data_IF_504255774063
#
_entry.id   IF_504255774063
#
_cell.length_a   1.000
_cell.length_b   1.000
_cell.length_c   1.000
_cell.angle_alpha   90.00
_cell.angle_beta   90.00
_cell.angle_gamma   90.00
#
_symmetry.space_group_name_H-M   'P 1'
#
loop_
_entity.id
_entity.type
_entity.pdbx_description
1 polymer ?
#
# COMPACT_ATOMS: atom_id res chain seq x y z
N UNK A 1 -14.42 18.21 15.97
CA UNK A 1 -13.50 18.06 14.97
C UNK A 1 -13.37 17.69 14.06
N UNK A 2 -12.97 17.96 12.57
CA UNK A 2 -13.40 16.97 11.21
C UNK A 2 -11.91 16.70 11.04
N UNK A 3 -11.45 15.82 11.12
CA UNK A 3 -10.26 14.98 10.88
C UNK A 3 -9.92 15.33 9.25
N UNK A 4 -11.01 15.24 8.42
CA UNK A 4 -10.88 15.59 7.00
C UNK A 4 -10.04 16.75 6.27
N UNK A 5 -10.19 17.96 7.44
CA UNK A 5 -9.59 19.38 7.15
C UNK A 5 -8.29 19.50 7.58
N UNK A 6 -7.58 18.60 7.94
CA UNK A 6 -6.00 18.09 8.87
C UNK A 6 -5.26 18.08 7.65
N UNK A 7 -5.58 17.79 6.86
CA UNK A 7 -4.80 17.45 5.12
C UNK A 7 -5.47 17.72 4.29
N UNK A 8 -5.08 18.50 3.64
CA UNK A 8 -5.45 18.91 2.13
C UNK A 8 -5.28 18.63 1.00
N UNK A 9 -6.12 18.08 0.14
CA UNK A 9 -5.38 16.94 -1.28
C UNK A 9 -5.46 15.81 -0.55
N UNK A 10 -5.15 15.21 0.63
CA UNK A 10 -4.86 13.73 0.72
C UNK A 10 -6.25 12.62 0.11
N UNK A 11 -5.57 11.92 -0.24
CA UNK A 11 -6.70 10.74 -0.49
C UNK A 11 -6.84 9.87 0.00
N UNK A 12 -7.25 8.82 0.53
CA UNK A 12 -7.41 7.63 1.20
C UNK A 12 -7.79 6.51 -0.04
N UNK A 13 -6.87 5.67 -0.15
CA UNK A 13 -6.69 4.62 -1.21
C UNK A 13 -6.72 3.06 -0.44
N UNK A 14 -7.12 2.35 -1.33
CA UNK A 14 -7.48 0.88 -0.75
C UNK A 14 -7.13 0.13 -1.91
N UNK A 15 -6.11 -0.76 -1.67
CA UNK A 15 -4.81 -1.50 -2.93
C UNK A 15 -5.01 -2.99 -1.96
N UNK A 16 -5.35 -3.56 -3.33
CA UNK A 16 -5.38 -5.31 -2.35
C UNK A 16 -3.76 -5.36 -3.04
N UNK A 17 -2.92 -6.88 -2.30
CA UNK A 17 -2.17 -6.91 -2.21
C UNK A 17 -2.23 -8.61 -3.44
N UNK A 18 -1.72 -8.05 -4.48
CA UNK A 18 -2.16 -9.40 -5.54
C UNK A 18 -0.77 -10.59 -5.22
N UNK A 19 -1.10 -11.65 -6.00
CA UNK A 19 0.01 -12.96 -5.65
C UNK A 19 1.22 -12.90 -6.80
N UNK A 20 0.92 -12.01 -7.44
CA UNK A 20 2.67 -11.49 -7.90
C UNK A 20 2.72 -9.91 -7.92
N UNK A 21 2.46 -9.13 -6.58
CA UNK A 21 2.95 -7.93 -6.77
C UNK A 21 4.37 -7.93 -6.06
N UNK A 22 4.95 -7.22 -6.07
CA UNK A 22 6.47 -7.01 -5.74
C UNK A 22 6.59 -6.63 -4.32
N UNK A 23 5.51 -6.62 -3.86
CA UNK A 23 5.29 -6.47 -2.07
C UNK A 23 4.74 -7.74 -1.27
N UNK A 24 4.37 -8.60 -1.93
CA UNK A 24 4.11 -9.51 -1.45
C UNK A 24 4.99 -10.34 -1.05
N UNK A 25 4.37 -10.94 0.65
CA UNK A 25 5.60 -11.62 1.50
C UNK A 25 6.36 -10.47 1.70
N UNK A 26 6.45 -9.60 1.69
CA UNK A 26 7.81 -8.71 2.48
C UNK A 26 7.26 -7.65 3.67
N UNK A 27 7.69 -7.81 4.70
CA UNK A 27 7.53 -6.68 6.20
C UNK A 27 7.46 -5.46 5.65
N UNK A 28 6.99 -4.74 6.23
CA UNK A 28 6.34 -3.15 5.78
C UNK A 28 7.59 -2.60 6.02
N UNK A 29 8.53 -2.77 6.61
CA UNK A 29 9.71 -2.14 7.32
C UNK A 29 10.75 -2.86 5.83
N UNK A 30 10.57 -3.29 5.26
CA UNK A 30 11.41 -3.65 4.28
C UNK A 30 10.91 -2.92 2.71
N UNK A 31 9.51 -2.54 2.84
CA UNK A 31 9.02 -1.75 1.53
C UNK A 31 9.28 -0.09 1.66
N UNK A 32 9.64 0.41 0.37
CA UNK A 32 10.34 1.70 0.29
C UNK A 32 8.73 2.45 0.18
N UNK A 33 7.48 2.90 0.84
CA UNK A 33 7.11 3.87 1.07
C UNK A 33 7.32 5.02 0.79
N UNK A 34 6.62 5.77 -0.74
CA UNK A 34 6.61 7.34 0.05
C UNK A 34 6.83 8.00 1.04
N UNK A 35 7.22 8.98 1.57
CA UNK A 35 7.52 9.40 2.49
C UNK A 35 5.95 10.32 2.87
N UNK A 36 5.18 10.88 1.84
CA UNK A 36 3.75 11.52 1.21
C UNK A 36 2.67 10.70 1.52
N UNK A 37 2.69 9.28 1.97
CA UNK A 37 1.47 8.11 2.65
C UNK A 37 2.29 7.52 3.99
N UNK A 38 0.74 7.02 4.63
CA UNK A 38 0.71 6.71 5.50
C UNK A 38 -0.17 5.48 5.29
N UNK A 39 0.29 4.07 6.07
CA UNK A 39 -0.68 3.20 6.24
C UNK A 39 -1.43 3.04 7.19
N UNK A 40 -3.03 3.49 7.06
CA UNK A 40 -4.14 3.11 8.09
C UNK A 40 -4.12 1.77 9.07
N UNK A 41 -4.55 1.13 7.89
CA UNK A 41 -5.06 -0.05 8.55
C UNK A 41 -4.26 -1.42 7.27
N UNK A 42 -4.83 -2.70 7.77
CA UNK A 42 -4.39 -3.82 6.91
C UNK A 42 -5.39 -4.81 6.49
N UNK A 43 -6.18 -5.05 5.73
CA UNK A 43 -7.39 -6.08 6.10
C UNK A 43 -7.10 -7.10 5.64
N UNK A 44 -7.50 -7.99 6.67
CA UNK A 44 -7.19 -9.47 6.14
C UNK A 44 -8.16 -9.92 6.04
N UNK A 45 -8.75 -10.99 5.42
CA UNK A 45 -9.90 -12.11 5.68
C UNK A 45 -10.86 -11.78 6.33
N UNK A 46 -11.65 -9.76 6.07
CA UNK A 46 -12.07 -9.45 6.74
C UNK A 46 -11.99 -9.14 8.28
N UNK A 47 -10.62 -9.08 8.65
CA UNK A 47 -10.31 -8.71 9.94
C UNK A 47 -9.28 -7.36 9.18
N UNK A 48 -9.47 -6.18 10.71
CA UNK A 48 -8.24 -5.14 10.49
C UNK A 48 -7.29 -5.50 11.02
N UNK A 49 -6.09 -5.44 10.54
CA UNK A 49 -4.82 -5.38 11.14
C UNK A 49 -4.31 -3.99 11.95
N UNK A 50 -3.72 -3.55 12.54
CA UNK A 50 -2.90 -2.07 12.74
C UNK A 50 -1.91 -2.76 12.55
N UNK A 51 -1.14 -1.87 11.84
CA UNK A 51 0.55 -1.58 10.62
C UNK A 51 1.13 -1.55 11.56
N UNK A 52 2.21 -2.35 11.02
CA UNK A 52 3.35 -1.99 12.20
C UNK A 52 4.43 -2.52 11.58
N UNK A 53 5.73 -2.24 11.54
CA UNK A 53 6.61 -2.29 10.81
C UNK A 53 7.34 -4.23 10.31
N UNK A 54 6.76 -4.72 11.27
CA UNK A 54 7.24 -6.09 11.68
C UNK A 54 6.38 -7.02 10.43
N UNK A 55 4.67 -6.21 10.31
CA UNK A 55 4.16 -7.30 9.60
C UNK A 55 4.47 -7.48 8.45
N UNK A 56 4.42 -8.98 7.79
CA UNK A 56 4.13 -9.40 6.24
C UNK A 56 3.12 -9.12 5.80
N UNK A 57 3.27 -8.64 4.39
CA UNK A 57 2.14 -8.35 3.58
C UNK A 57 1.87 -9.50 2.72
N UNK A 58 0.26 -10.11 2.63
CA UNK A 58 0.57 -11.38 1.96
C UNK A 58 -0.73 -11.27 0.84
N UNK A 59 -0.66 -12.11 -0.02
CA UNK A 59 -1.31 -12.29 -1.63
C UNK A 59 -2.46 -12.28 -0.62
N UNK A 60 -3.52 -11.37 -0.77
CA UNK A 60 -5.24 -11.21 -0.70
C UNK A 60 -5.72 -10.11 -0.12
N UNK A 61 -4.40 -9.68 0.67
CA UNK A 61 -4.85 -7.98 1.54
C UNK A 61 -4.95 -6.94 1.05
N UNK A 62 -5.78 -6.39 1.66
CA UNK A 62 -6.11 -4.92 1.48
C UNK A 62 -5.12 -3.70 2.01
N UNK A 63 -4.30 -2.87 1.72
CA UNK A 63 -3.82 -2.24 2.18
C UNK A 63 -4.73 -0.63 2.19
N UNK A 64 -5.08 0.21 3.24
CA UNK A 64 -5.54 1.53 3.49
C UNK A 64 -4.65 2.65 3.26
N UNK A 65 -4.59 3.66 2.49
CA UNK A 65 -3.19 4.28 3.17
C UNK A 65 -3.97 5.39 2.86
N UNK A 66 -3.35 6.67 3.50
CA UNK A 66 -3.45 8.05 3.01
C UNK A 66 -2.35 8.67 1.96
N UNK A 67 -2.68 9.31 1.37
CA UNK A 67 -1.58 9.88 0.83
C UNK A 67 -2.04 11.15 -0.27
N UNK A 68 -0.48 12.16 0.10
CA UNK A 68 -0.72 13.03 -0.80
C UNK A 68 -0.82 12.86 -2.40
N UNK A 69 -1.41 13.68 -2.99
CA UNK A 69 -1.33 13.59 -4.58
C UNK A 69 -0.34 13.20 -5.29
N UNK A 70 1.00 13.45 -4.86
CA UNK A 70 2.27 13.14 -5.34
C UNK A 70 3.04 11.67 -4.83
N UNK A 71 2.67 11.10 -4.35
CA UNK A 71 3.05 9.73 -4.02
C UNK A 71 2.11 8.80 -3.87
N UNK A 72 0.55 9.28 -4.95
CA UNK A 72 -0.35 8.28 -5.71
C UNK A 72 0.62 7.01 -6.22
N UNK A 73 0.98 7.89 -7.35
CA UNK A 73 1.58 7.01 -8.55
C UNK A 73 2.79 5.77 -8.09
N UNK A 74 3.08 6.67 -7.47
CA UNK A 74 4.91 6.09 -6.57
C UNK A 74 3.96 4.78 -5.97
N UNK A 75 2.90 4.64 -5.32
CA UNK A 75 1.82 3.97 -4.77
C UNK A 75 1.67 2.46 -5.48
N UNK A 76 0.93 3.31 -6.26
CA UNK A 76 0.62 2.18 -7.50
C UNK A 76 1.40 1.34 -8.43
N UNK A 77 2.96 1.89 -8.24
CA UNK A 77 4.29 1.07 -8.57
C UNK A 77 4.15 0.31 -7.55
N UNK A 78 4.23 0.74 -6.47
CA UNK A 78 4.73 -0.86 -5.56
C UNK A 78 3.74 -1.44 -5.21
N UNK A 79 2.68 -1.48 -5.42
CA UNK A 79 1.77 -2.83 -5.64
C UNK A 79 1.71 -2.88 -6.58
N UNK A 80 2.26 -2.73 -8.33
CA UNK A 80 2.01 -3.59 -9.33
C UNK A 80 2.53 -4.77 -9.33
N UNK A 81 2.52 -5.69 -10.38
CA UNK A 81 2.78 -6.84 -10.73
C UNK A 81 4.47 -6.83 -10.28
N UNK A 82 5.01 -7.92 -9.98
CA UNK A 82 6.98 -8.53 -10.89
C UNK A 82 6.83 -8.44 -12.16
N UNK A 83 7.56 -7.45 -12.89
CA UNK A 83 7.63 -7.17 -14.20
C UNK A 83 8.38 -8.82 -14.49
N UNK A 84 8.05 -9.13 -15.08
CA UNK A 84 8.81 -10.50 -15.63
C UNK A 84 9.18 -9.74 -16.76
N UNK A 85 10.50 -10.02 -17.52
CA UNK A 85 11.08 -8.85 -18.29
C UNK A 85 11.01 -9.95 -19.54
N UNK A 86 10.03 -9.73 -20.46
CA UNK A 86 9.99 -10.72 -22.00
C UNK A 86 9.93 -9.25 -22.83
N UNK A 87 11.04 -9.98 -23.88
CA UNK A 87 10.83 -8.80 -24.91
C UNK A 87 10.09 -8.93 -25.94
N UNK A 88 9.13 -9.64 -26.03
CA UNK A 88 8.02 -9.28 -26.71
C UNK A 88 6.77 -8.63 -26.44
N UNK A 89 6.96 -8.26 -24.82
CA UNK A 89 5.25 -7.56 -24.00
C UNK A 89 5.58 -6.37 -24.94
#
# INVERSE_FOLDING_TARGET
MSVFKLIEDAEVMEIGVEPDSSIVDKQISKIKFPKEAIIGAILRKGEMLIPNDEITLESGDSVILVALPGAIEKIEKLFDRKRSFLPFQ
#
